data_IF_267683824455
#
_entry.id   IF_267683824455
#
_cell.length_a   1.000
_cell.length_b   1.000
_cell.length_c   1.000
_cell.angle_alpha   90.00
_cell.angle_beta   90.00
_cell.angle_gamma   90.00
#
_symmetry.space_group_name_H-M   'P 1'
#
loop_
_entity.id
_entity.type
_entity.pdbx_description
1 polymer ?
#
# COMPACT_ATOMS: atom_id res chain seq x y z
N UNK A 1 -11.15 -10.82 -7.11
CA UNK A 1 -10.43 -9.98 -6.99
C UNK A 1 -9.12 -10.55 -7.38
N UNK A 2 -8.37 -9.45 -7.95
CA UNK A 2 -6.81 -9.49 -8.02
C UNK A 2 -5.90 -10.21 -7.02
N UNK A 3 -6.59 -9.60 -6.00
CA UNK A 3 -5.48 -9.83 -4.71
C UNK A 3 -5.74 -11.37 -4.40
N UNK A 4 -6.66 -11.98 -4.69
CA UNK A 4 -7.11 -13.24 -4.27
C UNK A 4 -5.93 -14.03 -4.64
N UNK A 5 -4.68 -13.46 -5.94
CA UNK A 5 -3.60 -14.01 -6.06
C UNK A 5 -2.73 -14.50 -5.11
N UNK A 6 -3.02 -13.17 -4.29
CA UNK A 6 -2.04 -13.20 -2.90
C UNK A 6 -2.42 -14.30 -2.34
N UNK A 7 -3.37 -15.42 -2.41
CA UNK A 7 -3.44 -16.11 -1.36
C UNK A 7 -2.50 -17.22 -0.90
N UNK A 8 -1.20 -16.48 -1.66
CA UNK A 8 0.15 -17.21 -1.42
C UNK A 8 0.88 -15.43 -1.20
N UNK A 9 0.60 -15.21 -0.23
CA UNK A 9 1.51 -14.09 0.21
C UNK A 9 2.93 -13.68 0.39
N UNK A 10 3.18 -15.28 0.94
CA UNK A 10 4.85 -14.93 0.61
C UNK A 10 5.67 -16.61 -0.62
N UNK A 11 6.07 -14.99 -1.49
CA UNK A 11 6.71 -15.78 -2.58
C UNK A 11 7.97 -16.59 -2.31
N UNK A 12 7.72 -17.83 -2.71
CA UNK A 12 9.55 -18.64 -2.28
C UNK A 12 10.18 -17.42 -2.53
N UNK A 13 11.37 -17.92 -1.88
CA UNK A 13 12.66 -17.32 -2.70
C UNK A 13 13.31 -17.77 -3.71
N UNK A 14 13.44 -17.61 -4.33
CA UNK A 14 14.75 -17.98 -5.67
C UNK A 14 15.85 -17.84 -6.38
N UNK A 15 16.52 -18.20 -6.90
CA UNK A 15 17.80 -18.20 -7.33
C UNK A 15 18.03 -16.52 -8.14
N UNK A 16 16.91 -16.83 -8.71
CA UNK A 16 16.31 -15.03 -9.65
C UNK A 16 16.99 -13.98 -8.65
N UNK A 17 16.42 -13.97 -7.65
CA UNK A 17 16.17 -13.09 -6.82
C UNK A 17 17.18 -12.59 -5.99
N UNK A 18 17.96 -13.90 -5.56
CA UNK A 18 19.07 -13.59 -4.96
C UNK A 18 20.11 -13.09 -5.69
N UNK A 19 20.04 -13.30 -6.84
CA UNK A 19 21.32 -12.25 -7.87
C UNK A 19 20.91 -11.42 -8.18
N UNK A 20 19.09 -10.65 -8.23
CA UNK A 20 18.98 -9.16 -8.55
C UNK A 20 18.51 -8.56 -7.28
N UNK A 21 19.37 -8.04 -7.18
CA UNK A 21 19.35 -7.26 -5.89
C UNK A 21 18.03 -6.58 -5.75
N UNK A 22 17.51 -6.81 -4.70
CA UNK A 22 16.53 -5.73 -4.51
C UNK A 22 16.01 -5.15 -3.27
N UNK A 23 15.31 -3.98 -3.01
CA UNK A 23 14.41 -3.59 -1.96
C UNK A 23 13.30 -3.48 -1.91
N UNK A 24 12.67 -3.16 -0.76
CA UNK A 24 11.54 -3.34 -0.46
C UNK A 24 10.90 -2.13 0.18
N UNK A 25 9.52 -1.94 -0.79
CA UNK A 25 9.20 -0.24 -0.65
C UNK A 25 8.09 -0.63 -0.13
N UNK A 26 7.33 0.66 0.65
CA UNK A 26 6.17 0.51 1.22
C UNK A 26 5.28 1.54 0.05
N UNK A 27 4.64 1.43 -0.55
CA UNK A 27 3.55 2.19 -1.21
C UNK A 27 1.68 2.43 -0.69
N UNK A 28 2.29 4.00 -0.73
CA UNK A 28 0.91 4.24 0.52
C UNK A 28 0.26 5.15 -0.28
N UNK A 29 -1.19 4.58 -0.31
CA UNK A 29 -2.26 5.20 -1.13
C UNK A 29 -2.74 6.43 -0.14
N UNK A 30 -2.45 7.70 -0.45
CA UNK A 30 -2.75 8.72 0.44
C UNK A 30 -4.67 9.12 0.45
N UNK A 31 -5.04 9.19 1.90
CA UNK A 31 -6.27 9.76 1.68
C UNK A 31 -6.38 10.71 1.02
N UNK A 32 -8.39 11.18 0.76
CA UNK A 32 -8.51 12.45 0.22
C UNK A 32 -10.07 12.34 1.10
N UNK A 33 -10.71 13.63 1.23
CA UNK A 33 -11.78 13.77 1.57
C UNK A 33 -12.92 13.09 0.99
N UNK A 34 -12.62 12.55 -0.19
CA UNK A 34 -13.77 11.51 -0.73
C UNK A 34 -13.43 10.35 -0.11
N UNK A 35 -12.01 9.42 -0.24
CA UNK A 35 -12.36 8.17 0.50
C UNK A 35 -12.05 8.18 2.22
N UNK A 36 -12.38 9.58 3.02
CA UNK A 36 -12.74 8.65 3.99
C UNK A 36 -14.52 8.91 4.37
N UNK A 37 -15.18 8.80 3.41
CA UNK A 37 -16.76 9.19 3.74
C UNK A 37 -17.27 7.49 2.76
N UNK A 38 -16.26 6.85 2.68
CA UNK A 38 -16.65 5.31 2.41
C UNK A 38 -15.93 4.73 1.26
N UNK A 39 -16.53 3.52 1.06
CA UNK A 39 -16.15 2.94 -0.20
C UNK A 39 -17.28 2.13 -0.85
N UNK A 40 -17.87 2.16 -2.18
CA UNK A 40 -18.80 2.47 -2.44
C UNK A 40 -19.32 1.21 -3.50
N UNK A 41 -18.38 0.48 -3.85
CA UNK A 41 -18.13 -0.63 -5.22
C UNK A 41 -19.59 -0.73 -5.94
N UNK A 42 -20.77 -0.49 -5.35
CA UNK A 42 -21.70 -0.89 -6.24
C UNK A 42 -21.49 0.75 -7.66
N UNK A 43 -21.03 1.86 -7.15
CA UNK A 43 -21.12 2.86 -7.94
C UNK A 43 -20.39 2.93 -8.92
N UNK A 44 -20.76 2.91 -10.70
CA UNK A 44 -19.83 2.73 -11.36
C UNK A 44 -18.28 3.18 -11.60
N UNK A 45 -18.29 4.50 -11.22
CA UNK A 45 -16.84 5.05 -11.03
C UNK A 45 -16.03 4.05 -10.43
N UNK A 46 -16.70 3.61 -9.10
CA UNK A 46 -15.69 2.82 -8.05
C UNK A 46 -15.64 1.50 -8.83
N UNK A 47 -16.39 0.98 -9.56
CA UNK A 47 -16.55 -0.61 -9.72
C UNK A 47 -15.29 -0.59 -11.12
N UNK A 48 -15.35 0.41 -11.78
CA UNK A 48 -14.42 0.39 -12.77
C UNK A 48 -12.70 1.03 -12.38
N UNK A 49 -13.17 2.02 -11.39
CA UNK A 49 -11.63 1.61 -10.92
C UNK A 49 -11.05 0.19 -10.01
N UNK A 50 -12.07 -0.45 -9.73
CA UNK A 50 -11.57 -1.61 -9.25
C UNK A 50 -11.06 -2.63 -10.16
N UNK A 51 -11.66 -3.05 -10.92
CA UNK A 51 -11.39 -3.66 -12.44
C UNK A 51 -10.00 -3.34 -12.89
N UNK A 52 -9.48 -1.47 -13.01
CA UNK A 52 -8.45 -1.48 -13.56
C UNK A 52 -7.33 -1.51 -12.37
N UNK A 53 -7.72 -1.16 -11.33
CA UNK A 53 -6.85 -2.00 -10.06
C UNK A 53 -6.95 -2.93 -10.01
N UNK A 54 -7.61 -3.86 -10.12
CA UNK A 54 -7.31 -5.25 -10.34
C UNK A 54 -5.91 -5.71 -11.33
N UNK A 55 -6.45 -5.05 -12.62
CA UNK A 55 -5.35 -5.26 -13.63
C UNK A 55 -4.14 -4.97 -13.50
N UNK A 56 -3.87 -3.95 -12.73
CA UNK A 56 -2.64 -3.25 -12.09
C UNK A 56 -2.33 -4.46 -11.24
N UNK A 57 -2.78 -4.75 -10.65
CA UNK A 57 -2.41 -5.94 -9.09
C UNK A 57 -1.84 -6.93 -10.34
N UNK A 58 -2.19 -7.60 -11.05
CA UNK A 58 -2.00 -8.85 -12.19
C UNK A 58 -0.46 -8.53 -12.80
N UNK A 59 -0.60 -7.39 -13.35
CA UNK A 59 0.79 -6.75 -13.87
C UNK A 59 1.99 -6.86 -12.63
N UNK A 60 1.64 -6.38 -11.45
CA UNK A 60 2.64 -6.38 -10.39
C UNK A 60 2.96 -7.98 -10.07
N UNK A 61 2.15 -8.94 -10.01
CA UNK A 61 2.29 -9.93 -9.23
C UNK A 61 2.97 -10.52 -10.74
N UNK A 62 2.54 -10.38 -11.96
CA UNK A 62 3.26 -11.29 -13.12
C UNK A 62 4.75 -10.33 -13.17
N UNK A 63 5.09 -9.80 -12.76
CA UNK A 63 6.49 -9.06 -12.56
C UNK A 63 7.04 -9.32 -11.46
N UNK A 64 6.57 -9.70 -10.63
CA UNK A 64 7.63 -10.36 -9.33
C UNK A 64 7.79 -9.14 -8.23
N UNK A 65 6.84 -8.15 -8.46
CA UNK A 65 6.51 -7.21 -7.27
C UNK A 65 6.06 -7.34 -6.70
N UNK A 66 4.62 -7.68 -6.54
CA UNK A 66 3.29 -7.28 -5.64
C UNK A 66 3.93 -8.54 -4.09
N UNK A 67 4.35 -8.05 -3.09
CA UNK A 67 4.19 -8.44 -1.94
C UNK A 67 2.76 -8.66 -1.05
N UNK A 68 2.50 -7.65 -1.08
CA UNK A 68 0.82 -7.73 -0.29
C UNK A 68 0.19 -6.42 -0.80
N UNK A 69 -1.22 -6.15 -0.40
CA UNK A 69 -1.99 -5.05 -0.83
C UNK A 69 -2.80 -5.00 -0.51
N UNK A 70 -3.14 -4.08 0.35
CA UNK A 70 -5.44 -4.26 1.47
C UNK A 70 -5.41 -2.62 1.08
N UNK A 71 -6.79 -2.40 1.10
CA UNK A 71 -7.48 -1.52 1.24
C UNK A 71 -7.58 -0.90 2.76
N UNK A 72 -7.93 0.51 3.46
CA UNK A 72 -8.08 0.69 4.86
C UNK A 72 -9.30 1.06 4.20
N UNK A 73 -10.24 0.75 5.67
CA UNK A 73 -11.85 1.77 5.85
C UNK A 73 -11.48 2.72 6.32
N UNK A 74 -12.18 4.05 6.23
CA UNK A 74 -11.75 5.28 6.70
C UNK A 74 -11.75 5.31 8.24
N UNK A 75 -10.91 6.33 8.08
CA UNK A 75 -10.44 6.83 10.03
C UNK A 75 -11.73 6.84 10.78
N UNK A 76 -12.46 6.60 10.47
CA UNK A 76 -13.81 6.67 11.16
C UNK A 76 -14.17 5.09 12.00
N UNK A 77 -13.60 4.32 11.50
CA UNK A 77 -13.46 3.04 11.79
C UNK A 77 -11.97 2.57 13.10
N UNK A 78 -11.52 3.87 12.98
CA UNK A 78 -9.55 3.85 13.67
C UNK A 78 -9.74 4.04 14.61
N UNK A 79 -8.63 4.27 15.61
CA UNK A 79 -8.38 4.59 16.75
C UNK A 79 -6.37 5.20 16.45
N UNK A 80 -6.32 6.30 17.28
CA UNK A 80 -5.04 6.36 17.82
C UNK A 80 -4.95 6.01 19.51
N UNK A 81 -3.56 5.85 19.34
CA UNK A 81 -3.17 5.80 20.82
C UNK A 81 -2.04 6.92 21.26
N UNK A 82 -2.46 7.71 21.85
CA UNK A 82 -1.19 9.02 22.66
C UNK A 82 -0.88 8.79 23.31
N UNK A 83 0.89 8.50 23.29
CA UNK A 83 1.54 7.77 24.37
C UNK A 83 2.45 9.46 25.44
N UNK A 84 2.49 9.95 26.17
CA UNK A 84 2.87 10.70 27.24
C UNK A 84 3.77 9.56 28.20
N UNK A 85 4.96 9.83 28.16
CA UNK A 85 5.75 9.32 29.34
C UNK A 85 5.01 7.45 29.58
N UNK A 86 4.14 7.24 30.86
CA UNK A 86 3.27 6.42 31.45
C UNK A 86 1.89 6.43 30.81
N UNK A 87 1.54 7.85 30.28
CA UNK A 87 -0.15 7.77 29.69
C UNK A 87 -0.10 7.50 28.10
N UNK A 88 -1.16 6.83 28.46
CA UNK A 88 -1.71 6.18 27.47
C UNK A 88 -3.15 6.91 26.99
N UNK A 89 -3.57 7.32 25.87
CA UNK A 89 -5.01 8.02 25.62
C UNK A 89 -5.29 7.40 24.42
N UNK A 90 -6.57 6.91 24.40
CA UNK A 90 -7.08 6.50 23.03
C UNK A 90 -7.94 7.61 22.75
N UNK A 91 -7.84 7.72 21.45
CA UNK A 91 -8.68 8.63 20.53
C UNK A 91 -9.56 8.39 19.35
N UNK A 92 -10.61 8.43 19.46
CA UNK A 92 -11.59 7.69 18.17
C UNK A 92 -11.08 8.78 17.35
N UNK A 93 -11.60 7.95 16.03
CA UNK A 93 -11.84 8.33 14.71
C UNK A 93 -12.90 9.06 14.36
N UNK A 94 -13.17 9.80 13.37
CA UNK A 94 -12.60 9.85 12.65
C UNK A 94 -11.45 11.67 13.21
N UNK A 95 -10.44 11.48 11.97
CA UNK A 95 -9.51 12.06 12.29
C UNK A 95 -9.74 13.07 11.05
N UNK A 96 -8.95 14.35 10.97
CA UNK A 96 -9.06 15.61 10.63
C UNK A 96 -7.90 14.95 9.79
N UNK A 97 -7.70 16.49 8.70
CA UNK A 97 -6.80 16.29 7.20
C UNK A 97 -6.63 14.86 6.70
N UNK A 98 -7.25 14.95 5.93
CA UNK A 98 -6.87 13.61 4.74
C UNK A 98 -5.73 13.28 4.57
N UNK A 99 -5.14 13.83 4.33
CA UNK A 99 -3.48 14.16 3.65
C UNK A 99 -3.20 13.11 4.60
N UNK A 100 -3.13 13.84 5.41
CA UNK A 100 -1.97 12.66 6.77
C UNK A 100 -2.85 11.21 7.17
N UNK A 101 -3.70 10.76 6.35
CA UNK A 101 -4.36 9.41 6.42
C UNK A 101 -4.10 8.71 5.11
N UNK A 102 -3.92 7.18 5.49
CA UNK A 102 -3.77 6.49 4.56
C UNK A 102 -4.99 5.66 4.01
N UNK A 103 -5.34 5.58 2.47
CA UNK A 103 -6.06 4.77 2.48
C UNK A 103 -5.92 3.31 1.89
N UNK A 104 -4.92 3.44 1.49
CA UNK A 104 -4.20 1.80 1.19
C UNK A 104 -2.88 1.30 1.16
N UNK A 105 -2.29 0.35 0.88
CA UNK A 105 -0.97 -0.07 0.77
C UNK A 105 -0.77 -1.01 -0.26
N UNK A 106 0.73 -0.95 -0.66
CA UNK A 106 1.11 -2.33 -1.49
C UNK A 106 2.39 -2.20 -0.51
N UNK A 107 3.07 -3.53 -0.56
CA UNK A 107 4.49 -3.35 0.16
C UNK A 107 5.36 -4.38 -1.93
N UNK A 108 6.03 -3.47 -1.67
CA UNK A 108 6.23 -4.13 -3.25
C UNK A 108 7.87 -4.61 -3.16
N UNK A 109 8.55 -5.63 -3.94
CA UNK A 109 10.18 -5.74 -4.13
C UNK A 109 10.13 -5.21 -5.78
N UNK A 110 10.89 -4.40 -5.47
CA UNK A 110 11.73 -3.13 -6.22
C UNK A 110 13.25 -3.86 -6.70
N UNK A 111 13.78 -3.24 -7.82
CA UNK A 111 15.15 -3.32 -7.84
C UNK A 111 15.18 -2.15 -7.51
N UNK A 112 15.18 -0.65 -7.31
CA UNK A 112 15.39 0.40 -6.84
C UNK A 112 14.42 1.21 -7.03
N UNK A 113 14.45 2.24 -6.04
CA UNK A 113 13.73 3.63 -6.41
C UNK A 113 13.31 4.06 -7.55
N UNK A 114 13.63 4.44 -8.90
CA UNK A 114 13.22 4.24 -9.76
C UNK A 114 12.12 3.67 -10.37
N UNK A 115 12.46 2.21 -10.30
CA UNK A 115 11.60 0.89 -10.74
C UNK A 115 9.91 1.77 -9.78
N UNK A 116 10.07 1.95 -8.83
CA UNK A 116 9.03 2.09 -7.92
C UNK A 116 8.24 3.32 -8.73
N UNK A 117 8.61 4.55 -8.51
CA UNK A 117 8.28 5.29 -9.65
C UNK A 117 7.65 4.70 -10.85
N UNK A 118 8.20 4.53 -11.34
CA UNK A 118 8.11 4.21 -12.70
C UNK A 118 6.79 3.00 -12.60
N UNK A 119 6.81 2.08 -11.45
CA UNK A 119 5.18 1.57 -11.22
C UNK A 119 4.04 1.84 -11.39
N UNK A 120 4.65 3.05 -10.15
CA UNK A 120 3.26 3.91 -9.73
C UNK A 120 2.99 4.85 -10.71
N UNK A 121 3.65 5.73 -11.57
CA UNK A 121 3.22 6.30 -12.56
C UNK A 121 2.47 5.33 -13.50
N UNK A 122 2.20 4.19 -13.58
CA UNK A 122 1.32 3.39 -14.36
C UNK A 122 -0.13 2.79 -13.75
N UNK A 123 0.24 3.39 -12.26
CA UNK A 123 -0.99 2.76 -11.82
C UNK A 123 -2.41 3.77 -11.83
N UNK A 124 -3.46 3.43 -11.95
CA UNK A 124 -4.52 4.05 -12.16
C UNK A 124 -4.70 4.91 -10.74
N UNK A 125 -4.81 5.94 -11.00
CA UNK A 125 -5.89 6.80 -10.19
C UNK A 125 -6.83 6.39 -9.13
N UNK A 126 -6.42 5.86 -7.84
CA UNK A 126 -7.01 5.06 -7.14
C UNK A 126 -8.38 6.14 -7.04
N UNK A 127 -8.43 7.31 -6.39
CA UNK A 127 -9.34 8.63 -6.19
C UNK A 127 -10.24 8.73 -7.28
N UNK A 128 -11.11 9.64 -7.09
CA UNK A 128 -12.07 10.43 -7.62
C UNK A 128 -11.27 11.73 -8.18
N UNK A 129 -10.14 12.12 -7.37
CA UNK A 129 -9.68 13.52 -8.22
C UNK A 129 -8.43 13.45 -7.77
N UNK A 130 -7.62 14.78 -7.76
CA UNK A 130 -6.39 14.94 -7.44
C UNK A 130 -5.68 13.79 -6.16
N UNK A 131 -4.95 13.60 -6.30
CA UNK A 131 -4.29 12.76 -5.00
C UNK A 131 -2.83 12.24 -5.76
N UNK A 132 -2.56 11.56 -4.20
CA UNK A 132 -0.97 10.97 -4.03
C UNK A 132 -0.61 10.12 -3.45
N UNK A 133 0.51 9.17 -4.25
CA UNK A 133 0.57 8.24 -3.47
C UNK A 133 2.01 8.05 -3.06
N UNK A 134 2.55 7.97 -1.82
CA UNK A 134 3.87 8.06 -1.10
C UNK A 134 4.98 6.71 -1.47
N UNK A 135 6.17 6.28 -1.62
CA UNK A 135 6.96 5.64 -1.84
C UNK A 135 7.61 5.83 -0.52
N UNK A 136 7.74 4.62 0.30
CA UNK A 136 9.32 5.19 1.24
C UNK A 136 9.53 3.17 1.88
N UNK A 137 11.13 3.48 1.19
CA UNK A 137 11.81 2.16 1.37
C UNK A 137 11.70 1.54 2.43
N UNK A 138 11.91 0.32 3.08
CA UNK A 138 11.77 -0.16 4.76
C UNK A 138 13.17 -0.13 5.07
N UNK A 139 13.14 -0.20 6.12
CA UNK A 139 14.54 -0.43 6.75
C UNK A 139 14.81 -1.67 6.41
N UNK A 140 15.77 -2.46 6.13
CA UNK A 140 16.18 -3.64 5.88
C UNK A 140 17.47 -4.11 6.99
N UNK A 141 16.64 -4.44 8.25
CA UNK A 141 17.16 -5.08 9.10
C UNK A 141 17.63 -6.33 9.04
N UNK A 142 16.49 -6.67 8.08
CA UNK A 142 16.90 -8.07 7.71
C UNK A 142 17.33 -9.18 8.88
N UNK A 143 18.03 -10.17 8.07
CA UNK A 143 18.74 -11.23 9.10
C UNK A 143 19.65 -10.43 9.73
N UNK A 144 19.90 -10.70 11.32
CA UNK A 144 20.71 -10.33 12.03
C UNK A 144 21.99 -10.50 11.63
N UNK A 145 22.73 -11.39 10.85
CA UNK A 145 23.70 -11.43 10.60
C UNK A 145 24.33 -10.35 9.70
N UNK A 146 23.39 -10.18 8.58
CA UNK A 146 23.78 -8.74 8.14
C UNK A 146 24.35 -7.44 8.83
N UNK A 147 23.54 -7.56 10.17
CA UNK A 147 23.34 -6.17 10.68
C UNK A 147 24.98 -6.47 12.08
N UNK A 148 25.71 -7.43 11.70
CA UNK A 148 26.74 -6.96 12.60
C UNK A 148 28.04 -6.35 12.05
#
# INVERSE_FOLDING_TARGET
>A
MALSASANPIRPFNVAQARRQTMRVMVLVKATGDSEKGFFPEEPETAEMMAAMGRFNDELDKASILVTAAGLQPSSAGKRIAFDGAGRTVIDGPFANASDLVAGYWLWDVKDMDEAVAWVKRCPNPMRGPSEIEIRPLYEFGNPVEKS
#
